data_IF_467796006758
#
_entry.id   IF_467796006758
#
_cell.length_a   1.000
_cell.length_b   1.000
_cell.length_c   1.000
_cell.angle_alpha   90.00
_cell.angle_beta   90.00
_cell.angle_gamma   90.00
#
_symmetry.space_group_name_H-M   'P 1'
#
loop_
_entity.id
_entity.type
_entity.pdbx_description
1 polymer ?
#
# COMPACT_ATOMS: atom_id res chain seq x y z
N UNK A 1 16.76 -1.19 -19.87
CA UNK A 1 18.00 -1.36 -19.80
C UNK A 1 18.39 -0.32 -20.07
N UNK A 2 18.84 0.30 -21.41
CA UNK A 2 19.46 1.39 -21.88
C UNK A 2 19.16 3.22 -20.93
N UNK A 3 17.80 2.86 -21.23
CA UNK A 3 17.39 4.23 -20.56
C UNK A 3 18.15 4.02 -19.26
N UNK A 4 18.05 2.56 -18.44
CA UNK A 4 18.83 2.62 -16.99
C UNK A 4 19.77 2.91 -16.94
N UNK A 5 20.57 2.90 -17.89
CA UNK A 5 22.52 2.70 -18.07
C UNK A 5 22.72 4.12 -18.11
N UNK A 6 21.43 4.83 -19.13
CA UNK A 6 21.47 6.21 -19.35
C UNK A 6 22.00 7.06 -18.35
N UNK A 7 20.66 7.12 -17.63
CA UNK A 7 20.32 7.90 -16.24
C UNK A 7 20.91 7.22 -15.07
N UNK A 8 21.41 6.13 -15.23
CA UNK A 8 22.47 5.93 -14.01
C UNK A 8 24.00 6.33 -14.57
N UNK A 9 24.25 6.76 -15.38
CA UNK A 9 25.28 7.36 -16.23
C UNK A 9 26.97 5.98 -16.00
N UNK A 10 25.78 4.77 -16.86
CA UNK A 10 26.94 3.27 -16.26
C UNK A 10 26.49 2.56 -18.07
N UNK A 11 27.53 1.79 -17.75
CA UNK A 11 27.48 1.02 -19.09
C UNK A 11 25.92 -0.17 -18.81
N UNK A 12 25.45 -0.95 -19.79
CA UNK A 12 24.62 -1.89 -19.81
C UNK A 12 25.27 -3.33 -19.09
N UNK A 13 26.53 -3.44 -19.83
CA UNK A 13 27.20 -4.26 -19.34
C UNK A 13 27.91 -4.48 -17.59
N UNK A 14 28.01 -2.79 -17.30
CA UNK A 14 27.79 -2.90 -15.62
C UNK A 14 26.58 -3.96 -15.17
N UNK A 15 25.19 -3.36 -15.90
CA UNK A 15 23.85 -3.81 -14.95
C UNK A 15 23.92 -5.14 -15.16
N UNK A 16 24.23 -5.37 -16.67
CA UNK A 16 24.03 -7.32 -16.88
C UNK A 16 25.14 -7.98 -15.75
N UNK A 17 26.02 -7.24 -15.33
CA UNK A 17 27.03 -8.25 -14.29
C UNK A 17 26.22 -8.59 -13.11
N UNK A 18 25.31 -7.69 -12.50
CA UNK A 18 24.52 -7.88 -11.46
C UNK A 18 23.13 -8.81 -11.27
N UNK A 19 22.41 -8.38 -12.90
CA UNK A 19 21.59 -8.83 -13.08
C UNK A 19 21.36 -9.48 -14.58
N UNK A 20 21.31 -11.00 -14.71
CA UNK A 20 21.52 -11.49 -15.91
C UNK A 20 20.54 -11.11 -16.88
N UNK A 21 19.13 -10.52 -16.53
CA UNK A 21 17.81 -10.02 -17.48
C UNK A 21 17.58 -9.27 -16.22
N UNK A 22 16.29 -8.60 -17.27
CA UNK A 22 15.11 -7.47 -17.51
C UNK A 22 14.38 -7.89 -16.07
N UNK A 23 14.16 -9.54 -15.84
CA UNK A 23 13.14 -9.67 -15.38
C UNK A 23 13.62 -9.78 -13.71
N UNK A 24 14.93 -10.85 -13.41
CA UNK A 24 15.68 -10.42 -12.21
C UNK A 24 15.71 -8.88 -11.48
N UNK A 25 15.73 -8.09 -12.48
CA UNK A 25 16.02 -6.53 -12.03
C UNK A 25 14.98 -5.92 -11.94
N UNK A 26 13.48 -6.02 -12.18
CA UNK A 26 12.75 -6.22 -11.57
C UNK A 26 12.41 -6.76 -10.54
N UNK A 27 12.24 -8.38 -10.23
CA UNK A 27 11.88 -8.84 -9.35
C UNK A 27 12.77 -8.40 -8.06
N UNK A 28 13.84 -8.23 -8.33
CA UNK A 28 14.93 -7.88 -7.54
C UNK A 28 14.04 -6.11 -6.55
N UNK A 29 14.01 -5.05 -7.62
CA UNK A 29 13.74 -3.73 -7.21
C UNK A 29 12.60 -4.07 -6.86
N UNK A 30 11.33 -4.48 -7.25
CA UNK A 30 10.37 -4.74 -6.42
C UNK A 30 9.58 -5.11 -4.83
N UNK A 31 11.22 -6.26 -4.77
CA UNK A 31 11.55 -7.02 -3.58
C UNK A 31 11.67 -5.40 -2.80
N UNK A 32 13.28 -4.90 -3.16
CA UNK A 32 13.41 -4.17 -2.44
C UNK A 32 12.39 -3.01 -1.96
N UNK A 33 11.64 -2.23 -2.59
CA UNK A 33 10.07 -1.54 -2.56
C UNK A 33 9.69 -2.22 -1.85
N UNK A 34 9.01 -3.14 -1.73
CA UNK A 34 8.05 -3.94 -0.79
C UNK A 34 8.92 -3.85 0.54
N UNK A 35 10.08 -4.07 1.27
CA UNK A 35 10.84 -4.24 1.65
C UNK A 35 10.66 -2.80 2.59
N UNK A 36 10.82 -1.68 1.51
CA UNK A 36 11.02 -0.43 2.47
C UNK A 36 9.74 -0.04 2.75
N UNK A 37 8.60 -0.41 2.20
CA UNK A 37 7.44 0.12 2.13
C UNK A 37 6.77 -0.84 4.02
N UNK A 38 7.41 -1.83 4.22
CA UNK A 38 7.37 -2.72 5.88
C UNK A 38 8.12 -1.91 6.95
N UNK A 39 9.23 -1.69 6.01
CA UNK A 39 10.07 -0.75 7.51
C UNK A 39 9.54 0.98 7.36
N UNK A 40 8.80 0.85 6.74
CA UNK A 40 8.46 2.46 6.86
C UNK A 40 7.28 2.72 7.68
N UNK A 41 6.35 0.93 7.38
CA UNK A 41 4.56 1.12 8.17
C UNK A 41 5.27 0.59 9.57
N UNK A 42 6.33 0.05 9.33
CA UNK A 42 6.57 -0.29 11.25
C UNK A 42 7.39 0.69 11.98
N UNK A 43 7.44 1.35 11.76
CA UNK A 43 7.67 3.06 11.94
C UNK A 43 6.66 4.05 12.29
N UNK A 44 5.76 3.93 11.25
CA UNK A 44 4.33 4.39 12.17
C UNK A 44 3.84 3.79 12.92
N UNK A 45 3.53 2.51 13.02
CA UNK A 45 3.22 1.95 14.24
C UNK A 45 3.78 1.91 15.46
N UNK A 46 5.12 1.98 15.17
CA UNK A 46 5.65 2.66 16.77
C UNK A 46 5.48 4.04 17.23
N UNK A 47 4.76 4.82 16.28
CA UNK A 47 4.29 6.15 16.61
C UNK A 47 3.52 6.35 17.82
N UNK A 48 2.31 5.11 17.90
CA UNK A 48 1.58 4.87 18.94
C UNK A 48 0.44 5.71 18.36
N UNK A 49 -0.07 6.48 17.14
CA UNK A 49 -1.19 6.52 16.53
C UNK A 49 -1.88 5.87 17.00
N UNK A 50 -3.90 6.33 17.33
CA UNK A 50 -4.85 5.25 17.16
C UNK A 50 -4.92 5.05 15.84
N UNK A 51 -5.41 3.78 16.02
CA UNK A 51 -6.19 2.70 14.84
C UNK A 51 -6.55 3.48 13.40
N UNK A 52 -7.08 4.35 13.64
CA UNK A 52 -7.87 5.16 12.77
C UNK A 52 -6.55 6.29 11.91
N UNK A 53 -5.95 6.80 12.95
CA UNK A 53 -5.31 7.98 12.55
C UNK A 53 -3.71 6.99 12.08
N UNK A 54 -3.43 6.12 12.42
CA UNK A 54 -2.06 5.16 12.05
C UNK A 54 -2.84 4.87 10.35
N UNK A 55 -3.46 4.42 9.81
CA UNK A 55 -4.21 4.13 8.62
C UNK A 55 -4.01 5.35 7.71
N UNK A 56 -4.62 6.39 8.15
CA UNK A 56 -4.15 7.56 7.58
C UNK A 56 -2.42 8.03 7.35
N UNK A 57 -1.84 8.24 8.16
CA UNK A 57 -0.32 8.24 8.23
C UNK A 57 0.00 7.06 6.85
N UNK A 58 -0.01 6.11 7.38
CA UNK A 58 0.15 5.25 6.09
C UNK A 58 0.14 5.29 4.56
N UNK A 59 -1.04 5.70 4.30
CA UNK A 59 -2.03 6.45 3.14
C UNK A 59 -0.81 7.07 3.00
N UNK A 60 -0.31 9.12 3.92
CA UNK A 60 0.18 9.37 3.30
C UNK A 60 1.57 9.50 2.88
N UNK A 61 2.07 8.25 3.61
CA UNK A 61 3.51 7.55 3.29
C UNK A 61 3.47 7.34 1.68
N UNK A 62 2.80 6.38 1.37
CA UNK A 62 2.26 6.04 0.14
C UNK A 62 2.09 6.38 -1.05
N UNK A 63 1.19 7.95 -0.84
CA UNK A 63 1.19 9.27 -1.63
C UNK A 63 2.49 9.63 -1.58
N UNK A 64 3.44 9.70 -0.45
CA UNK A 64 4.64 10.82 -0.38
C UNK A 64 5.70 9.98 -1.24
N UNK A 65 5.97 8.24 -0.68
CA UNK A 65 6.46 7.46 -1.38
C UNK A 65 6.66 7.71 -3.56
N UNK A 66 5.27 7.64 -3.72
CA UNK A 66 4.99 7.69 -5.32
C UNK A 66 5.19 9.39 -6.02
N UNK A 67 4.72 9.87 -5.08
CA UNK A 67 4.91 11.33 -5.58
C UNK A 67 5.40 11.94 -6.87
N UNK A 68 6.62 11.24 -7.27
CA UNK A 68 7.56 11.32 -7.90
C UNK A 68 7.27 10.19 -8.84
N UNK A 69 6.94 9.42 -8.82
CA UNK A 69 6.55 8.58 -9.53
C UNK A 69 5.65 8.83 -11.16
N UNK A 70 6.35 8.54 -12.32
CA UNK A 70 5.56 8.47 -13.49
C UNK A 70 3.82 8.93 -12.74
N UNK A 71 2.92 9.21 -13.82
CA UNK A 71 1.61 9.44 -13.92
C UNK A 71 0.97 7.83 -13.37
N UNK A 72 2.04 7.49 -14.09
CA UNK A 72 1.75 5.37 -13.90
C UNK A 72 1.83 5.03 -12.85
N UNK A 73 0.99 4.22 -12.64
CA UNK A 73 1.14 3.37 -11.32
C UNK A 73 2.00 1.58 -11.57
N UNK A 74 2.86 1.85 -10.50
CA UNK A 74 3.95 0.73 -10.97
C UNK A 74 3.59 -0.74 -10.83
N UNK A 75 2.25 -0.21 -9.68
CA UNK A 75 1.42 -2.24 -9.49
C UNK A 75 0.62 -2.35 -11.20
N UNK A 76 -0.09 -1.69 -11.48
CA UNK A 76 -0.55 -2.30 -12.77
C UNK A 76 0.49 -1.92 -13.71
N UNK A 77 1.45 -1.54 -13.86
CA UNK A 77 2.47 -1.75 -15.45
C UNK A 77 2.75 -3.02 -14.89
N UNK A 78 3.64 -3.78 -13.49
CA UNK A 78 3.86 -4.55 -13.11
C UNK A 78 3.28 -5.76 -13.87
N UNK A 79 1.72 -6.14 -13.41
CA UNK A 79 0.45 -6.45 -13.89
C UNK A 79 0.52 -6.49 -15.34
N UNK A 80 0.57 -6.10 -15.79
CA UNK A 80 0.69 -5.54 -17.45
C UNK A 80 2.01 -6.04 -17.99
N UNK A 81 2.71 -6.06 -18.29
CA UNK A 81 3.84 -6.51 -18.46
C UNK A 81 4.43 -7.89 -17.80
N UNK A 82 4.32 -7.95 -16.51
CA UNK A 82 5.22 -9.06 -15.93
C UNK A 82 4.42 -10.02 -15.03
N UNK A 83 3.08 -10.55 -15.73
CA UNK A 83 1.78 -11.01 -14.62
C UNK A 83 2.11 -12.02 -13.42
N UNK A 84 3.52 -12.66 -13.55
CA UNK A 84 4.57 -13.84 -13.00
C UNK A 84 4.59 -12.98 -11.94
N UNK A 85 5.59 -11.99 -12.36
CA UNK A 85 6.36 -11.69 -11.27
C UNK A 85 5.40 -10.58 -9.96
N UNK A 86 4.04 -10.53 -11.01
CA UNK A 86 2.79 -10.05 -9.97
C UNK A 86 2.35 -11.05 -9.20
N UNK A 87 2.11 -11.93 -9.64
CA UNK A 87 1.70 -13.29 -8.84
C UNK A 87 2.27 -13.32 -7.48
N UNK A 88 3.48 -13.50 -7.71
CA UNK A 88 4.54 -14.10 -6.94
C UNK A 88 4.38 -12.81 -5.57
N UNK A 89 4.43 -11.73 -6.17
CA UNK A 89 4.57 -10.45 -4.89
C UNK A 89 3.14 -10.77 -4.42
N UNK A 90 2.19 -10.76 -5.25
CA UNK A 90 0.71 -10.35 -4.48
C UNK A 90 0.74 -11.63 -3.11
N UNK A 91 1.41 -13.28 -4.15
CA UNK A 91 1.42 -14.15 -3.24
C UNK A 91 2.29 -13.56 -1.90
N UNK A 92 2.98 -13.11 -1.63
CA UNK A 92 3.91 -12.73 -0.24
C UNK A 92 3.10 -11.54 0.63
N UNK A 93 2.72 -10.69 -0.79
CA UNK A 93 2.03 -9.24 0.20
C UNK A 93 0.89 -9.57 0.84
N UNK A 94 0.19 -10.23 0.62
CA UNK A 94 -1.23 -10.95 0.93
C UNK A 94 -1.13 -11.17 2.19
N UNK A 95 0.07 -11.96 2.80
CA UNK A 95 0.06 -12.54 4.06
C UNK A 95 0.61 -11.45 4.76
N UNK A 96 1.51 -10.75 4.57
CA UNK A 96 2.23 -9.21 5.68
C UNK A 96 1.14 -8.43 5.63
N UNK A 97 0.28 -7.52 4.61
CA UNK A 97 -0.75 -7.11 4.36
C UNK A 97 -1.99 -7.57 5.38
N UNK A 98 -2.01 -8.71 5.40
CA UNK A 98 -3.26 -9.03 6.05
C UNK A 98 -2.91 -9.15 7.76
N UNK A 99 -1.72 -9.27 8.03
CA UNK A 99 -1.06 -9.25 9.41
C UNK A 99 -1.38 -7.90 10.00
N UNK A 100 -0.71 -6.45 9.49
CA UNK A 100 -0.92 -5.48 9.62
C UNK A 100 -2.65 -4.44 9.55
N UNK A 101 -3.27 -5.35 8.56
CA UNK A 101 -5.07 -4.87 8.72
C UNK A 101 -5.56 -5.60 10.14
N UNK A 102 -5.02 -6.83 10.00
CA UNK A 102 -5.53 -7.72 11.64
C UNK A 102 -5.25 -6.59 12.80
N UNK A 103 -3.75 -6.54 12.61
CA UNK A 103 -3.71 -5.45 14.05
C UNK A 103 -4.11 -4.61 14.20
N UNK A 104 -4.48 -3.43 13.08
CA UNK A 104 -4.98 -2.35 13.10
C UNK A 104 -6.47 -2.49 14.03
N UNK A 105 -7.70 -3.31 13.20
CA UNK A 105 -8.74 -3.30 13.67
C UNK A 105 -8.44 -4.35 14.60
N UNK A 106 -7.76 -4.79 15.50
CA UNK A 106 -7.54 -5.60 16.83
C UNK A 106 -7.16 -4.34 17.81
N UNK A 107 -6.27 -3.10 17.63
CA UNK A 107 -6.17 -2.51 18.07
C UNK A 107 -7.45 -0.93 17.72
N UNK A 108 -8.04 -0.88 17.07
CA UNK A 108 -9.01 0.06 16.87
C UNK A 108 -10.17 -0.42 17.87
N UNK A 109 -10.54 -2.20 18.02
CA UNK A 109 -11.32 -2.47 18.90
C UNK A 109 -11.46 -2.40 20.61
N UNK A 110 -9.32 -2.49 20.77
CA UNK A 110 -9.59 -2.28 22.00
C UNK A 110 -9.25 -0.62 22.50
N UNK A 111 -9.10 0.08 21.51
CA UNK A 111 -9.28 1.61 21.53
C UNK A 111 -10.66 2.05 21.89
N UNK A 112 -11.77 1.01 21.36
CA UNK A 112 -12.80 1.82 21.36
C UNK A 112 -13.79 2.38 20.53
N UNK A 113 -12.30 2.16 18.93
CA UNK A 113 -12.69 2.83 17.65
C UNK A 113 -13.45 1.79 16.96
N UNK A 114 -13.05 0.39 16.67
CA UNK A 114 -14.02 -0.20 16.04
C UNK A 114 -14.86 -1.44 16.95
N UNK A 115 -15.99 -1.71 16.31
CA UNK A 115 -16.96 -2.60 16.64
C UNK A 115 -16.43 -4.10 17.16
N UNK A 116 -16.98 -4.55 18.17
CA UNK A 116 -16.77 -5.56 19.32
C UNK A 116 -16.99 -6.69 18.53
N UNK A 117 -17.83 -6.78 17.58
CA UNK A 117 -18.51 -8.00 17.05
C UNK A 117 -18.25 -7.87 15.41
N UNK A 118 -16.68 -7.35 15.22
CA UNK A 118 -16.53 -7.41 13.55
C UNK A 118 -15.98 -9.02 13.60
N UNK A 119 -16.45 -9.24 12.43
CA UNK A 119 -15.58 -10.69 11.48
C UNK A 119 -14.37 -10.04 10.95
N UNK A 120 -12.93 -10.34 12.25
CA UNK A 120 -12.06 -9.42 11.70
C UNK A 120 -11.13 -10.30 10.17
N UNK A 121 -11.33 -11.18 10.36
CA UNK A 121 -11.14 -12.46 8.78
C UNK A 121 -11.37 -11.79 7.76
N UNK A 122 -12.93 -11.20 7.75
CA UNK A 122 -13.63 -10.73 6.50
C UNK A 122 -13.62 -9.70 6.42
N UNK A 123 -13.37 -8.50 7.19
CA UNK A 123 -13.11 -7.23 7.01
C UNK A 123 -11.69 -6.80 6.52
N UNK A 124 -10.51 -7.65 6.82
CA UNK A 124 -9.10 -8.10 6.56
C UNK A 124 -9.49 -8.33 4.86
N UNK A 125 -10.16 -9.06 4.82
CA UNK A 125 -10.68 -9.73 3.38
C UNK A 125 -11.27 -8.60 2.09
N UNK A 126 -12.14 -7.68 3.03
CA UNK A 126 -12.76 -7.14 2.24
C UNK A 126 -11.68 -6.16 1.72
N UNK A 127 -11.54 -5.26 2.67
CA UNK A 127 -9.81 -4.41 2.36
C UNK A 127 -9.15 -4.63 1.27
N UNK A 128 -8.39 -5.57 1.86
CA UNK A 128 -7.23 -6.22 0.70
C UNK A 128 -7.76 -6.30 -0.41
N UNK A 129 -8.74 -6.89 -0.68
CA UNK A 129 -9.47 -7.04 -1.88
C UNK A 129 -9.68 -5.61 -3.18
N UNK A 130 -10.29 -4.90 -1.83
CA UNK A 130 -10.84 -3.44 -2.64
C UNK A 130 -9.22 -2.83 -3.18
N UNK A 131 -7.94 -2.64 -2.05
CA UNK A 131 -6.56 -2.11 -2.32
C UNK A 131 -6.10 -3.02 -3.21
N UNK A 132 -6.00 -3.91 -3.65
CA UNK A 132 -5.13 -4.33 -4.35
C UNK A 132 -5.90 -4.66 -6.04
N UNK A 133 -7.18 -4.61 -5.81
CA UNK A 133 -7.89 -4.77 -7.29
C UNK A 133 -8.01 -2.97 -7.37
N UNK A 134 -8.00 -1.60 -6.76
CA UNK A 134 -8.14 -0.88 -7.53
C UNK A 134 -6.38 -0.68 -7.60
N UNK A 135 -5.20 -1.01 -6.81
CA UNK A 135 -3.73 -0.84 -7.56
C UNK A 135 -3.65 -1.87 -9.19
N UNK A 136 -4.48 -2.95 -8.94
CA UNK A 136 -4.28 -3.80 -10.34
C UNK A 136 -5.41 -3.37 -11.40
N UNK A 137 -6.12 -2.39 -11.27
CA UNK A 137 -6.89 -1.82 -12.79
C UNK A 137 -6.87 -0.64 -12.73
N UNK A 138 -5.94 0.31 -11.87
CA UNK A 138 -5.98 1.66 -12.25
C UNK A 138 -4.73 2.20 -12.84
N UNK A 139 -4.89 2.55 -13.88
CA UNK A 139 -3.86 2.88 -14.69
C UNK A 139 -2.97 4.17 -14.23
N UNK A 140 -3.54 5.04 -13.64
CA UNK A 140 -3.10 6.83 -12.84
C UNK A 140 -2.95 6.25 -11.50
N UNK A 141 -1.56 6.56 -11.10
CA UNK A 141 -1.32 6.31 -10.09
C UNK A 141 -2.41 7.84 -9.08
N UNK A 142 -2.32 8.63 -9.45
CA UNK A 142 -3.23 10.05 -8.48
C UNK A 142 -4.32 9.46 -8.66
N UNK A 143 -5.47 8.94 -9.44
CA UNK A 143 -6.67 8.17 -9.13
C UNK A 143 -6.41 7.34 -8.33
N UNK A 144 -5.98 6.23 -8.54
CA UNK A 144 -5.56 4.99 -7.41
C UNK A 144 -5.36 5.83 -6.16
N UNK A 145 -4.83 6.21 -5.66
CA UNK A 145 -4.52 7.47 -4.68
C UNK A 145 -6.11 7.65 -3.87
N UNK A 146 -6.82 8.18 -5.04
CA UNK A 146 -7.97 9.19 -4.79
C UNK A 146 -9.11 8.00 -4.52
N UNK A 147 -9.18 6.92 -4.98
CA UNK A 147 -10.18 5.73 -5.25
C UNK A 147 -9.90 5.01 -3.83
N UNK A 148 -8.28 4.87 -3.51
CA UNK A 148 -8.21 4.34 -2.30
C UNK A 148 -8.16 5.18 -1.60
N UNK A 149 -8.76 6.33 -1.02
CA UNK A 149 -8.90 7.10 -0.04
C UNK A 149 -10.41 7.08 0.50
N UNK A 150 -11.39 6.53 -0.82
CA UNK A 150 -12.87 6.76 -0.76
C UNK A 150 -12.55 4.83 -0.50
N UNK A 151 -12.27 4.03 -0.54
CA UNK A 151 -11.96 2.56 0.17
C UNK A 151 -11.65 2.58 1.16
N UNK A 152 -10.91 3.39 2.11
CA UNK A 152 -10.50 3.76 3.50
C UNK A 152 -11.57 4.30 3.93
N UNK A 153 -12.01 5.71 3.73
CA UNK A 153 -13.59 6.42 4.35
C UNK A 153 -14.40 5.40 4.32
N UNK A 154 -15.04 4.67 3.25
CA UNK A 154 -15.93 3.47 3.36
C UNK A 154 -15.90 2.36 3.79
N UNK A 155 -14.43 1.70 3.86
CA UNK A 155 -14.29 0.94 4.86
C UNK A 155 -14.19 1.05 6.38
N UNK A 156 -13.63 1.86 6.66
CA UNK A 156 -13.37 2.89 8.11
C UNK A 156 -14.96 2.80 8.41
N UNK A 157 -15.31 3.54 7.61
CA UNK A 157 -17.05 3.96 8.03
C UNK A 157 -17.89 2.32 8.38
N UNK A 158 -18.03 1.79 7.22
CA UNK A 158 -18.36 0.29 7.97
C UNK A 158 -18.12 -0.40 8.93
N UNK A 159 -17.14 -0.21 9.95
CA UNK A 159 -16.05 -0.81 11.34
C UNK A 159 -16.41 0.00 11.93
N UNK A 160 -16.51 1.46 12.39
CA UNK A 160 -16.13 2.42 13.35
C UNK A 160 -17.37 2.27 14.38
N UNK A 161 -17.46 2.50 15.56
CA UNK A 161 -18.39 3.09 16.15
C UNK A 161 -18.55 4.74 16.26
N UNK A 162 -19.46 5.20 17.33
CA UNK A 162 -19.49 6.63 17.17
C UNK A 162 -18.52 7.48 17.20
N UNK A 163 -17.54 7.25 18.45
CA UNK A 163 -16.14 7.91 18.66
C UNK A 163 -15.23 7.32 17.37
N UNK A 164 -15.08 6.16 16.48
CA UNK A 164 -14.49 5.79 15.59
C UNK A 164 -14.38 6.92 14.96
N UNK A 165 -16.14 7.16 14.46
CA UNK A 165 -16.28 8.11 13.60
C UNK A 165 -16.08 9.38 13.51
N UNK A 166 -15.99 10.04 14.83
CA UNK A 166 -15.59 11.29 15.39
C UNK A 166 -13.90 11.63 14.70
N UNK A 167 -13.01 10.45 14.94
CA UNK A 167 -11.71 10.40 15.19
C UNK A 167 -11.65 10.12 13.24
N UNK A 168 -12.32 9.42 12.69
CA UNK A 168 -12.29 9.29 10.90
C UNK A 168 -12.60 10.58 10.46
N UNK A 169 -13.57 11.52 10.92
CA UNK A 169 -14.26 12.99 10.40
C UNK A 169 -12.78 13.91 10.40
N UNK A 170 -12.24 13.55 11.92
CA UNK A 170 -11.25 14.43 12.38
C UNK A 170 -9.44 14.13 11.11
N UNK A 171 -9.45 13.20 10.73
CA UNK A 171 -8.57 12.99 9.63
C UNK A 171 -8.67 12.83 8.46
N UNK A 172 -9.95 13.03 7.91
CA UNK A 172 -10.42 13.25 6.55
C UNK A 172 -10.40 14.93 6.17
N UNK A 173 -10.73 15.68 7.40
CA UNK A 173 -10.48 17.61 7.05
C UNK A 173 -9.16 17.93 7.24
N UNK A 174 -8.41 16.86 7.51
CA UNK A 174 -6.79 17.21 7.28
C UNK A 174 -6.59 16.98 5.71
N UNK A 175 -7.19 16.41 5.26
CA UNK A 175 -6.65 16.34 3.85
C UNK A 175 -7.45 17.11 3.02
N UNK A 176 -6.89 18.00 2.37
CA UNK A 176 -6.72 19.10 1.65
C UNK A 176 -7.10 18.84 0.22
N UNK A 177 -8.34 18.33 -0.75
CA UNK A 177 -8.42 17.61 -2.16
C UNK A 177 -8.02 19.14 -3.27
#
# INVERSE_FOLDING_TARGET
MDDIAGEMCISKKTIYKYFCNKEVLIEESTSTVHKQVHEVIDTIVARGYNAIHENFEIREMFRDMFKNATDTSPLYQLKKHYPEIYQNVMTHEIDQCNHYFRDNILKGISEGLYRPDLNIDLYVKFYYTLIFHINATTDSEREAQRIELEALEYHTRAMATEKGILELEKQLKKIII
#
